data_IF_115256747798
#
_entry.id   IF_115256747798
#
_cell.length_a   1.000
_cell.length_b   1.000
_cell.length_c   1.000
_cell.angle_alpha   90.00
_cell.angle_beta   90.00
_cell.angle_gamma   90.00
#
_symmetry.space_group_name_H-M   'P 1'
#
loop_
_entity.id
_entity.type
_entity.pdbx_description
1 polymer ?
#
# COMPACT_ATOMS: atom_id res chain seq x y z
N UNK A 1 -7.22 8.89 -9.42
CA UNK A 1 -5.60 9.09 -8.81
C UNK A 1 -4.98 8.05 -7.55
N UNK A 2 -3.93 7.41 -7.84
CA UNK A 2 -3.81 6.55 -7.02
C UNK A 2 -3.15 7.00 -5.68
N UNK A 3 -3.49 7.01 -4.66
CA UNK A 3 -2.91 7.42 -3.19
C UNK A 3 -1.69 7.01 -2.73
N UNK A 4 -1.37 5.80 -3.37
CA UNK A 4 -0.10 5.08 -3.13
C UNK A 4 0.69 4.53 -4.41
N UNK A 5 2.07 4.93 -4.29
CA UNK A 5 2.88 4.83 -5.40
C UNK A 5 3.49 3.12 -5.41
N UNK A 6 3.69 2.87 -7.06
CA UNK A 6 5.14 1.66 -7.04
C UNK A 6 5.89 2.16 -5.65
N UNK A 7 6.55 0.48 -4.99
CA UNK A 7 7.75 0.72 -4.85
C UNK A 7 7.43 0.95 -3.21
N UNK A 8 6.03 2.06 -3.13
CA UNK A 8 5.57 2.41 -1.89
C UNK A 8 5.66 1.45 -0.49
N UNK A 9 6.24 1.26 0.67
CA UNK A 9 5.55 -0.20 1.52
C UNK A 9 4.23 0.25 2.54
N UNK A 10 3.47 -0.36 2.55
CA UNK A 10 2.14 -0.31 3.19
C UNK A 10 1.38 -1.00 3.68
N UNK A 11 0.58 -0.91 4.61
CA UNK A 11 -0.59 -2.24 5.54
C UNK A 11 -1.43 -2.47 4.76
N UNK A 12 -1.40 -3.78 5.17
CA UNK A 12 -2.58 -4.14 4.31
C UNK A 12 -3.56 -4.62 6.01
N UNK A 13 -5.26 -4.64 5.18
CA UNK A 13 -5.93 -4.40 6.30
C UNK A 13 -6.17 -5.76 6.49
N UNK A 14 -5.74 -7.09 6.67
CA UNK A 14 -6.05 -8.18 7.03
C UNK A 14 -4.49 -8.68 8.07
N UNK A 15 -3.75 -7.82 8.00
CA UNK A 15 -1.97 -7.96 8.83
C UNK A 15 -1.28 -8.01 7.70
N UNK A 16 0.07 -7.86 8.74
CA UNK A 16 1.11 -7.12 7.94
C UNK A 16 1.61 -6.46 6.49
N UNK A 17 2.51 -6.32 6.21
CA UNK A 17 3.06 -5.36 5.31
C UNK A 17 3.37 -5.51 3.87
N UNK A 18 3.40 -4.59 2.83
CA UNK A 18 4.01 -5.27 1.64
C UNK A 18 4.32 -4.31 0.82
N UNK A 19 5.04 -4.08 -0.29
CA UNK A 19 5.49 -3.28 -0.87
C UNK A 19 4.40 -3.53 -2.28
N UNK A 20 4.09 -1.67 -2.63
CA UNK A 20 3.31 -1.35 -4.00
C UNK A 20 4.08 -2.14 -5.04
N UNK A 21 4.00 -2.85 -5.90
CA UNK A 21 4.68 -3.96 -7.30
C UNK A 21 4.08 -3.05 -8.51
N UNK A 22 2.21 -2.79 -8.55
CA UNK A 22 1.62 -2.28 -9.30
C UNK A 22 0.32 -1.57 -9.06
N UNK A 23 -0.05 -0.46 -9.84
CA UNK A 23 -0.66 0.24 -9.44
C UNK A 23 -2.44 -0.05 -10.93
N UNK A 24 -3.19 0.08 -10.76
CA UNK A 24 -4.26 -0.04 -11.98
C UNK A 24 -5.21 -0.21 -11.45
N UNK A 25 -6.65 0.11 -12.67
CA UNK A 25 -7.78 0.74 -12.35
C UNK A 25 -8.90 -0.41 -13.15
N UNK A 26 -9.63 -0.96 -12.23
CA UNK A 26 -10.29 -1.70 -13.26
C UNK A 26 -11.66 -1.05 -13.82
N UNK A 27 -12.13 -1.88 -14.45
CA UNK A 27 -13.45 -1.06 -15.65
C UNK A 27 -14.20 -0.74 -15.08
N UNK A 28 -14.76 -0.71 -13.41
CA UNK A 28 -15.79 -0.37 -12.93
C UNK A 28 -15.36 1.31 -12.54
N UNK A 29 -13.71 1.42 -12.76
CA UNK A 29 -13.28 2.56 -11.99
C UNK A 29 -12.28 2.46 -10.71
N UNK A 30 -12.43 1.31 -9.95
CA UNK A 30 -11.86 1.22 -8.45
C UNK A 30 -10.43 1.07 -9.23
N UNK A 31 -9.47 2.01 -8.23
CA UNK A 31 -8.28 2.01 -7.80
C UNK A 31 -7.65 1.04 -7.39
N UNK A 32 -6.99 -0.17 -7.86
CA UNK A 32 -6.33 -1.18 -7.22
C UNK A 32 -4.76 -1.49 -7.20
N UNK A 33 -4.66 -2.34 -6.52
CA UNK A 33 -2.81 -2.32 -5.73
C UNK A 33 -2.26 -3.97 -6.40
N UNK A 34 -1.49 -4.36 -6.32
CA UNK A 34 -0.59 -5.51 -6.71
C UNK A 34 0.70 -5.21 -5.24
N UNK A 35 0.28 -6.06 -4.42
CA UNK A 35 1.64 -5.87 -3.11
C UNK A 35 2.30 -7.49 -3.13
N UNK A 36 3.31 -6.91 -3.13
CA UNK A 36 4.55 -8.14 -2.61
C UNK A 36 4.68 -8.41 -1.09
N UNK A 37 4.17 -9.67 -0.96
CA UNK A 37 4.70 -9.94 0.42
C UNK A 37 5.09 -11.07 0.61
N UNK A 38 6.64 -10.76 0.81
CA UNK A 38 7.37 -12.10 1.07
C UNK A 38 7.45 -13.39 -0.53
N UNK A 39 7.49 -12.60 -1.21
CA UNK A 39 7.22 -13.52 -2.77
C UNK A 39 6.17 -13.65 -3.21
N UNK A 40 4.67 -13.38 -2.05
CA UNK A 40 3.41 -13.50 -3.08
C UNK A 40 2.65 -12.12 -2.87
N UNK A 41 1.85 -12.43 -4.20
CA UNK A 41 1.38 -10.91 -4.79
C UNK A 41 -0.41 -11.06 -4.17
N UNK A 42 -1.00 -10.07 -3.33
CA UNK A 42 -1.71 -9.41 -3.31
C UNK A 42 -2.93 -8.41 -4.08
N UNK A 43 -4.08 -9.16 -4.39
CA UNK A 43 -4.49 -7.68 -5.24
C UNK A 43 -5.53 -7.38 -4.47
N UNK A 44 -5.52 -6.27 -4.39
CA UNK A 44 -6.27 -5.45 -2.84
C UNK A 44 -6.84 -4.03 -3.54
N UNK A 45 -7.97 -3.67 -2.64
CA UNK A 45 -8.44 -2.24 -3.34
C UNK A 45 -7.94 -0.98 -2.16
N UNK A 46 -7.92 -0.18 -2.62
CA UNK A 46 -7.37 1.02 -2.09
C UNK A 46 -7.82 0.79 -0.49
N UNK A 47 -9.16 0.68 -0.40
CA UNK A 47 -9.40 0.71 0.98
C UNK A 47 -8.89 -0.22 2.06
N UNK A 48 -8.36 -1.05 1.56
CA UNK A 48 -7.59 -2.74 2.62
C UNK A 48 -6.05 -1.87 3.07
N UNK A 49 -5.78 -0.95 1.97
CA UNK A 49 -4.34 -0.23 2.59
C UNK A 49 -4.30 0.62 3.58
N UNK A 50 -3.25 1.20 3.98
CA UNK A 50 -3.48 2.09 4.82
C UNK A 50 -1.41 2.64 4.99
N UNK A 51 -0.70 3.84 5.37
CA UNK A 51 0.66 4.16 4.81
C UNK A 51 0.66 3.66 6.39
N UNK A 52 2.18 3.34 6.37
CA UNK A 52 3.13 2.87 7.46
C UNK A 52 3.55 3.79 8.05
N UNK A 53 3.49 4.05 9.61
CA UNK A 53 3.59 4.96 10.23
C UNK A 53 5.09 5.09 10.49
N UNK A 54 5.68 5.80 10.48
CA UNK A 54 6.84 6.05 11.21
C UNK A 54 7.12 7.59 11.48
N UNK A 55 6.75 7.20 11.13
CA UNK A 55 6.59 8.07 11.12
C UNK A 55 6.66 8.84 12.01
N UNK A 56 6.97 8.41 11.80
CA UNK A 56 6.97 8.60 12.35
C UNK A 56 7.36 9.11 12.86
N UNK A 57 7.52 8.90 12.71
CA UNK A 57 7.83 9.66 12.80
C UNK A 57 8.03 9.94 12.96
N UNK A 58 8.55 10.12 13.24
CA UNK A 58 8.60 11.18 12.86
C UNK A 58 8.91 11.47 13.38
N UNK A 59 8.97 11.28 13.22
CA UNK A 59 9.27 11.78 13.01
C UNK A 59 9.64 12.52 13.52
N UNK A 60 9.60 12.19 13.58
CA UNK A 60 10.08 12.89 13.81
C UNK A 60 10.67 13.19 14.66
N UNK A 61 10.68 12.99 14.58
CA UNK A 61 10.59 13.41 15.11
C UNK A 61 11.34 14.11 15.42
N UNK A 62 10.61 14.08 14.95
CA UNK A 62 10.75 14.18 15.51
C UNK A 62 11.21 14.63 15.85
N UNK A 63 11.50 14.48 15.29
CA UNK A 63 11.04 14.57 16.02
C UNK A 63 11.09 15.23 16.08
#
# INVERSE_FOLDING_TARGET
MANYAIGETVKKAKGGTGVIRAVYTTMEGEQRYAIEDEGALDFVDEASLSRVSKTNSAAAKHS
#
